data_IF_781037398469
#
_entry.id   IF_781037398469
#
_cell.length_a   1.000
_cell.length_b   1.000
_cell.length_c   1.000
_cell.angle_alpha   90.00
_cell.angle_beta   90.00
_cell.angle_gamma   90.00
#
_symmetry.space_group_name_H-M   'P 1'
#
loop_
_entity.id
_entity.type
_entity.pdbx_description
1 polymer ?
2 non-polymer ?
3 water ?
#
# COMPACT_ATOMS: atom_id res chain seq x y z
N UNK A 5 -9.78 -5.49 -30.01
CA UNK A 5 -9.45 -5.85 -31.42
C UNK A 5 -8.85 -4.64 -32.15
N UNK A 6 -9.67 -3.61 -32.32
CA UNK A 6 -9.24 -2.37 -33.01
C UNK A 6 -8.04 -1.76 -32.31
N UNK A 7 -6.95 -1.60 -33.06
CA UNK A 7 -5.72 -1.05 -32.50
C UNK A 7 -5.84 0.46 -32.35
N UNK A 8 -5.79 0.95 -31.11
CA UNK A 8 -5.79 2.39 -30.89
C UNK A 8 -4.35 2.89 -30.78
N UNK A 9 -4.05 4.01 -31.42
CA UNK A 9 -2.70 4.57 -31.51
C UNK A 9 -2.70 5.98 -30.93
N UNK A 10 -1.96 6.20 -29.85
CA UNK A 10 -1.95 7.51 -29.20
C UNK A 10 -0.55 8.13 -29.18
N UNK A 11 -0.47 9.44 -28.93
CA UNK A 11 0.82 10.09 -28.79
C UNK A 11 1.11 10.25 -27.29
N UNK A 12 2.09 9.50 -26.77
CA UNK A 12 2.22 9.41 -25.32
C UNK A 12 3.57 9.77 -24.76
N UNK A 13 3.58 10.45 -23.63
CA UNK A 13 4.85 10.86 -23.06
C UNK A 13 5.36 9.81 -22.08
N UNK A 14 6.64 9.43 -22.19
CA UNK A 14 7.13 8.42 -21.26
C UNK A 14 7.00 8.90 -19.83
N UNK A 15 6.70 7.98 -18.92
CA UNK A 15 6.46 8.31 -17.51
C UNK A 15 7.64 9.02 -16.89
N UNK A 16 8.83 8.51 -17.15
CA UNK A 16 10.07 9.12 -16.66
C UNK A 16 10.83 9.69 -17.87
N UNK A 17 12.11 10.03 -17.68
CA UNK A 17 12.94 10.57 -18.78
C UNK A 17 12.52 11.94 -19.30
N UNK A 18 12.96 12.30 -20.52
CA UNK A 18 12.65 13.59 -21.10
C UNK A 18 11.21 13.65 -21.64
N UNK A 19 10.58 14.82 -21.57
CA UNK A 19 9.19 15.01 -22.07
C UNK A 19 9.13 14.95 -23.60
N UNK A 20 9.28 13.76 -24.17
CA UNK A 20 9.30 13.64 -25.62
C UNK A 20 8.41 12.52 -26.07
N UNK A 21 7.18 12.87 -26.46
CA UNK A 21 6.10 11.94 -26.74
C UNK A 21 6.42 10.97 -27.88
N UNK A 22 5.93 9.74 -27.79
CA UNK A 22 6.06 8.78 -28.87
C UNK A 22 4.69 8.26 -29.24
N UNK A 23 4.58 7.76 -30.47
CA UNK A 23 3.44 6.99 -30.91
C UNK A 23 3.42 5.64 -30.17
N UNK A 24 2.35 5.37 -29.42
CA UNK A 24 2.19 4.08 -28.78
C UNK A 24 0.90 3.43 -29.25
N UNK A 25 0.99 2.16 -29.61
CA UNK A 25 -0.15 1.40 -30.11
C UNK A 25 -0.59 0.32 -29.13
N UNK A 26 -1.89 0.26 -28.88
CA UNK A 26 -2.44 -0.80 -28.05
C UNK A 26 -3.82 -1.22 -28.50
N UNK A 27 -4.17 -2.43 -28.12
CA UNK A 27 -5.40 -3.07 -28.55
C UNK A 27 -5.97 -3.88 -27.37
N UNK A 28 -7.06 -4.61 -27.60
CA UNK A 28 -7.64 -5.53 -26.59
C UNK A 28 -8.03 -4.84 -25.27
N UNK A 29 -8.52 -3.62 -25.41
CA UNK A 29 -8.94 -2.81 -24.30
C UNK A 29 -10.24 -3.34 -23.68
N UNK A 30 -10.19 -3.64 -22.39
CA UNK A 30 -11.38 -4.02 -21.64
C UNK A 30 -11.36 -3.29 -20.33
N UNK A 31 -12.54 -3.12 -19.73
CA UNK A 31 -12.60 -2.41 -18.48
C UNK A 31 -12.29 -3.39 -17.38
N UNK A 32 -11.44 -3.00 -16.45
CA UNK A 32 -11.17 -3.87 -15.33
C UNK A 32 -11.52 -3.24 -14.02
N UNK A 33 -11.84 -1.94 -14.04
CA UNK A 33 -12.33 -1.28 -12.81
C UNK A 33 -12.85 0.14 -13.02
N UNK A 34 -13.51 0.69 -12.00
CA UNK A 34 -13.90 2.12 -12.03
C UNK A 34 -14.22 2.76 -10.67
N UNK A 35 -14.17 4.09 -10.64
CA UNK A 35 -14.46 4.85 -9.44
C UNK A 35 -14.71 6.32 -9.76
N UNK A 36 -14.60 7.16 -8.73
CA UNK A 36 -14.88 8.59 -8.90
C UNK A 36 -14.01 9.23 -9.99
N UNK A 37 -12.72 8.91 -9.98
CA UNK A 37 -11.75 9.40 -10.99
C UNK A 37 -12.14 9.05 -12.43
N UNK A 38 -12.58 7.81 -12.62
CA UNK A 38 -12.87 7.30 -13.94
C UNK A 38 -12.73 5.79 -13.96
N UNK A 39 -11.95 5.27 -14.90
CA UNK A 39 -11.97 3.86 -15.27
C UNK A 39 -10.57 3.29 -15.43
N UNK A 40 -10.39 2.00 -15.11
CA UNK A 40 -9.14 1.31 -15.42
C UNK A 40 -9.35 0.22 -16.46
N UNK A 41 -8.49 0.22 -17.47
CA UNK A 41 -8.55 -0.78 -18.51
C UNK A 41 -7.36 -1.71 -18.45
N UNK A 42 -7.50 -2.83 -19.13
CA UNK A 42 -6.38 -3.69 -19.46
C UNK A 42 -6.17 -3.61 -20.97
N UNK A 43 -4.94 -3.40 -21.39
CA UNK A 43 -4.67 -3.41 -22.82
C UNK A 43 -3.39 -4.14 -23.11
N UNK A 44 -3.19 -4.49 -24.37
CA UNK A 44 -1.98 -5.10 -24.81
C UNK A 44 -1.27 -4.14 -25.73
N UNK A 45 -0.05 -3.75 -25.37
CA UNK A 45 0.79 -2.90 -26.22
C UNK A 45 1.14 -3.74 -27.43
N UNK A 46 0.86 -3.22 -28.62
CA UNK A 46 1.09 -3.97 -29.85
C UNK A 46 2.53 -4.40 -30.10
N UNK A 47 3.49 -3.65 -29.57
CA UNK A 47 4.86 -3.86 -30.02
C UNK A 47 5.74 -4.69 -29.07
N UNK A 48 5.38 -4.73 -27.80
CA UNK A 48 6.09 -5.59 -26.87
C UNK A 48 5.21 -6.76 -26.46
N UNK A 49 3.97 -6.76 -26.94
CA UNK A 49 2.99 -7.77 -26.56
C UNK A 49 2.59 -7.64 -25.10
N UNK A 50 3.26 -6.73 -24.39
CA UNK A 50 3.10 -6.64 -22.95
C UNK A 50 1.74 -6.09 -22.54
N UNK A 51 1.21 -6.60 -21.43
CA UNK A 51 -0.08 -6.13 -20.93
C UNK A 51 0.09 -4.92 -20.03
N UNK A 52 -0.87 -4.00 -20.13
CA UNK A 52 -0.81 -2.82 -19.29
C UNK A 52 -2.19 -2.46 -18.82
N UNK A 53 -2.24 -1.70 -17.75
CA UNK A 53 -3.47 -1.09 -17.31
C UNK A 53 -3.42 0.35 -17.79
N UNK A 54 -4.59 0.88 -18.08
CA UNK A 54 -4.71 2.27 -18.44
C UNK A 54 -5.78 2.87 -17.56
N UNK A 55 -5.36 3.70 -16.63
CA UNK A 55 -6.24 4.44 -15.77
C UNK A 55 -6.70 5.71 -16.47
N UNK A 56 -7.97 5.76 -16.85
CA UNK A 56 -8.55 6.94 -17.49
C UNK A 56 -9.22 7.91 -16.48
N UNK A 57 -8.42 8.82 -15.93
CA UNK A 57 -8.93 9.88 -15.07
C UNK A 57 -9.65 10.96 -15.90
N UNK A 58 -10.03 12.06 -15.26
CA UNK A 58 -10.67 13.17 -15.93
C UNK A 58 -9.94 14.43 -15.49
N UNK A 59 -9.24 15.08 -16.41
CA UNK A 59 -8.33 16.13 -15.99
C UNK A 59 -9.00 17.51 -15.94
N UNK A 60 -8.80 18.17 -14.81
CA UNK A 60 -9.44 19.46 -14.52
C UNK A 60 -9.07 20.48 -15.58
N UNK A 61 -8.57 19.99 -16.71
CA UNK A 61 -8.15 20.82 -17.85
C UNK A 61 -7.23 21.98 -17.44
N UNK A 62 -7.76 22.91 -16.65
CA UNK A 62 -6.99 24.08 -16.23
C UNK A 62 -6.27 23.84 -14.89
N UNK A 63 -6.09 22.58 -14.51
CA UNK A 63 -5.44 22.25 -13.24
C UNK A 63 -4.38 21.14 -13.43
N UNK A 64 -3.34 21.16 -12.58
CA UNK A 64 -2.27 20.14 -12.62
C UNK A 64 -2.68 18.89 -11.82
N UNK A 65 -2.63 17.73 -12.46
CA UNK A 65 -2.99 16.46 -11.82
C UNK A 65 -1.95 16.04 -10.79
N UNK A 66 -2.38 15.88 -9.55
CA UNK A 66 -1.48 15.54 -8.48
C UNK A 66 -0.93 14.11 -8.62
N UNK A 67 -1.77 13.22 -9.10
CA UNK A 67 -1.41 11.81 -9.16
C UNK A 67 -0.33 11.69 -10.22
N UNK A 68 -0.63 12.25 -11.39
CA UNK A 68 0.34 12.28 -12.46
C UNK A 68 1.67 12.88 -12.00
N UNK A 69 1.60 14.02 -11.36
CA UNK A 69 2.82 14.65 -10.88
C UNK A 69 3.58 13.73 -9.90
N UNK A 70 2.84 12.91 -9.15
CA UNK A 70 3.48 12.01 -8.18
C UNK A 70 4.06 10.75 -8.84
N UNK A 71 3.34 10.20 -9.82
CA UNK A 71 3.77 8.97 -10.47
C UNK A 71 5.09 9.15 -11.21
N UNK A 72 5.35 10.37 -11.64
CA UNK A 72 6.50 10.61 -12.46
C UNK A 72 7.75 10.57 -11.62
N UNK A 73 7.62 10.89 -10.32
CA UNK A 73 8.77 10.91 -9.43
C UNK A 73 9.20 9.49 -9.09
N UNK A 74 8.40 8.51 -9.51
CA UNK A 74 8.43 7.18 -8.91
C UNK A 74 8.98 6.06 -9.78
N UNK A 75 10.02 5.39 -9.28
CA UNK A 75 10.50 4.15 -9.92
C UNK A 75 10.99 3.16 -8.87
N UNK A 76 10.15 2.16 -8.62
CA UNK A 76 10.40 1.14 -7.61
C UNK A 76 9.67 -0.13 -8.03
N UNK A 77 10.23 -1.27 -7.67
CA UNK A 77 9.79 -2.51 -8.25
C UNK A 77 8.54 -3.01 -7.57
N UNK A 78 8.26 -2.48 -6.37
CA UNK A 78 7.02 -2.79 -5.66
C UNK A 78 5.95 -1.71 -5.83
N UNK A 79 6.12 -0.89 -6.86
CA UNK A 79 5.12 0.07 -7.21
C UNK A 79 4.83 -0.01 -8.70
N UNK A 80 3.56 -0.05 -9.03
CA UNK A 80 3.11 -0.05 -10.40
C UNK A 80 3.71 1.17 -11.05
N UNK A 81 4.49 0.96 -12.10
CA UNK A 81 5.23 2.03 -12.72
C UNK A 81 4.41 2.75 -13.78
N UNK A 82 4.54 4.07 -13.82
CA UNK A 82 3.90 4.83 -14.87
C UNK A 82 4.80 4.72 -16.08
N UNK A 83 4.40 3.89 -17.02
CA UNK A 83 5.20 3.71 -18.22
C UNK A 83 5.04 4.91 -19.12
N UNK A 84 3.80 5.18 -19.51
CA UNK A 84 3.51 6.35 -20.32
C UNK A 84 2.39 7.14 -19.70
N UNK A 85 2.02 8.22 -20.36
CA UNK A 85 0.77 8.89 -20.06
C UNK A 85 0.36 9.72 -21.27
N UNK A 86 -0.95 9.81 -21.51
CA UNK A 86 -1.43 10.64 -22.59
C UNK A 86 -2.77 11.26 -22.26
N UNK A 87 -3.28 12.06 -23.18
CA UNK A 87 -4.54 12.77 -23.01
C UNK A 87 -5.49 12.37 -24.12
N UNK A 88 -6.78 12.61 -23.91
CA UNK A 88 -7.79 12.17 -24.86
C UNK A 88 -9.17 12.72 -24.54
N UNK A 89 -10.11 12.51 -25.47
CA UNK A 89 -11.53 12.65 -25.19
C UNK A 89 -12.36 12.46 -26.46
N UNK A 95 -14.80 16.13 -21.78
CA UNK A 95 -13.90 17.04 -22.49
C UNK A 95 -12.44 16.54 -22.57
N UNK A 96 -11.79 16.33 -21.41
CA UNK A 96 -10.37 15.97 -21.41
C UNK A 96 -9.95 14.97 -20.31
N UNK A 97 -9.46 13.80 -20.74
CA UNK A 97 -9.07 12.73 -19.82
C UNK A 97 -7.55 12.53 -19.81
N UNK A 98 -6.96 12.52 -18.63
CA UNK A 98 -5.57 12.10 -18.45
C UNK A 98 -5.52 10.58 -18.40
N UNK A 99 -4.66 9.94 -19.19
CA UNK A 99 -4.53 8.48 -19.17
C UNK A 99 -3.17 8.00 -18.70
N UNK A 100 -3.16 7.26 -17.59
CA UNK A 100 -1.94 6.71 -17.02
C UNK A 100 -1.74 5.27 -17.44
N UNK A 101 -0.74 5.03 -18.27
CA UNK A 101 -0.39 3.69 -18.70
C UNK A 101 0.58 3.08 -17.71
N UNK A 102 0.09 2.04 -17.04
CA UNK A 102 0.75 1.49 -15.87
C UNK A 102 1.09 0.04 -16.07
N UNK A 103 1.97 -0.48 -15.21
CA UNK A 103 2.14 -1.91 -15.12
C UNK A 103 0.79 -2.50 -14.80
N UNK A 104 0.48 -3.59 -15.47
CA UNK A 104 -0.64 -4.45 -15.14
C UNK A 104 -0.10 -5.67 -14.41
N UNK A 105 -0.84 -6.09 -13.39
CA UNK A 105 -0.51 -7.23 -12.57
C UNK A 105 -1.89 -7.79 -12.28
N UNK A 106 -2.06 -9.12 -12.31
CA UNK A 106 -3.44 -9.58 -12.51
C UNK A 106 -4.24 -9.86 -11.24
N UNK A 107 -3.58 -9.90 -10.09
CA UNK A 107 -4.22 -10.32 -8.84
C UNK A 107 -4.03 -9.26 -7.78
N UNK A 108 -4.85 -9.35 -6.74
CA UNK A 108 -4.75 -8.45 -5.64
C UNK A 108 -4.76 -9.28 -4.42
N UNK A 109 -4.15 -8.74 -3.36
CA UNK A 109 -4.20 -9.34 -2.05
C UNK A 109 -5.62 -9.48 -1.56
N UNK A 110 -6.48 -8.55 -1.93
CA UNK A 110 -7.87 -8.65 -1.49
C UNK A 110 -8.46 -9.93 -1.95
N UNK A 111 -8.26 -10.20 -3.23
CA UNK A 111 -8.91 -11.34 -3.85
C UNK A 111 -8.25 -12.64 -3.45
N UNK A 112 -6.95 -12.60 -3.23
CA UNK A 112 -6.30 -13.78 -2.73
C UNK A 112 -6.77 -14.07 -1.30
N UNK A 113 -6.75 -13.04 -0.46
CA UNK A 113 -7.09 -13.16 0.97
C UNK A 113 -8.50 -13.72 1.17
N UNK A 114 -9.39 -13.42 0.21
CA UNK A 114 -10.79 -13.82 0.27
C UNK A 114 -11.05 -15.20 -0.25
N UNK A 115 -10.21 -15.68 -1.16
CA UNK A 115 -10.31 -17.06 -1.62
C UNK A 115 -10.04 -17.96 -0.43
N UNK A 116 -8.94 -17.70 0.27
CA UNK A 116 -8.59 -18.47 1.45
C UNK A 116 -9.69 -18.41 2.44
N UNK A 117 -10.23 -17.22 2.64
CA UNK A 117 -11.19 -17.03 3.68
C UNK A 117 -12.51 -17.67 3.34
N UNK A 118 -12.88 -17.58 2.07
CA UNK A 118 -14.08 -18.25 1.57
C UNK A 118 -13.95 -19.76 1.74
N UNK A 119 -12.73 -20.27 1.68
CA UNK A 119 -12.49 -21.70 1.75
C UNK A 119 -12.05 -22.04 3.16
N UNK A 120 -12.25 -21.08 4.07
CA UNK A 120 -11.85 -21.24 5.47
C UNK A 120 -10.48 -21.94 5.62
N UNK A 121 -9.47 -21.34 5.02
CA UNK A 121 -8.07 -21.67 5.26
C UNK A 121 -7.37 -20.36 5.51
N UNK A 122 -6.08 -20.43 5.88
CA UNK A 122 -5.30 -19.24 6.18
C UNK A 122 -4.25 -19.04 5.12
N UNK A 123 -4.12 -17.82 4.60
CA UNK A 123 -3.01 -17.56 3.71
C UNK A 123 -1.68 -17.99 4.35
N UNK A 124 -0.88 -18.80 3.64
CA UNK A 124 0.42 -19.19 4.22
C UNK A 124 1.27 -18.01 4.69
N UNK A 125 1.70 -18.08 5.94
CA UNK A 125 2.57 -17.07 6.53
C UNK A 125 3.72 -16.67 5.63
N UNK A 126 4.19 -17.57 4.80
CA UNK A 126 5.32 -17.26 3.91
C UNK A 126 4.86 -16.22 2.91
N UNK A 127 3.60 -16.29 2.50
CA UNK A 127 3.02 -15.27 1.64
C UNK A 127 2.71 -13.99 2.40
N UNK A 128 2.33 -14.12 3.66
CA UNK A 128 2.07 -12.94 4.45
C UNK A 128 3.38 -12.17 4.53
N UNK A 129 4.45 -12.87 4.90
CA UNK A 129 5.78 -12.25 4.95
C UNK A 129 6.16 -11.55 3.65
N UNK A 130 6.12 -12.29 2.55
CA UNK A 130 6.56 -11.74 1.28
C UNK A 130 5.78 -10.46 0.98
N UNK A 131 4.46 -10.57 1.04
CA UNK A 131 3.56 -9.48 0.72
C UNK A 131 3.72 -8.27 1.63
N UNK A 132 3.78 -8.48 2.94
CA UNK A 132 3.97 -7.38 3.89
C UNK A 132 5.32 -6.67 3.75
N UNK A 133 6.35 -7.45 3.45
CA UNK A 133 7.70 -6.92 3.27
C UNK A 133 7.75 -6.02 2.06
N UNK A 134 7.21 -6.51 0.94
CA UNK A 134 7.25 -5.74 -0.27
C UNK A 134 6.37 -4.52 -0.09
N UNK A 135 5.40 -4.63 0.81
CA UNK A 135 4.58 -3.48 1.19
C UNK A 135 5.34 -2.45 2.05
N UNK A 136 6.00 -2.89 3.12
CA UNK A 136 6.84 -1.95 3.87
C UNK A 136 7.89 -1.31 3.00
N UNK A 137 8.45 -2.07 2.06
CA UNK A 137 9.40 -1.53 1.09
C UNK A 137 8.83 -0.33 0.33
N UNK A 138 7.75 -0.55 -0.41
CA UNK A 138 7.18 0.52 -1.24
C UNK A 138 6.88 1.78 -0.44
N UNK A 139 6.56 1.61 0.82
CA UNK A 139 6.28 2.75 1.69
C UNK A 139 7.55 3.44 2.19
N UNK A 140 8.54 2.66 2.63
CA UNK A 140 9.82 3.25 2.95
C UNK A 140 10.25 4.18 1.81
N UNK A 141 10.04 3.70 0.58
CA UNK A 141 10.41 4.44 -0.62
C UNK A 141 9.52 5.66 -0.82
N UNK A 142 8.22 5.42 -0.72
CA UNK A 142 7.20 6.44 -0.88
C UNK A 142 7.39 7.53 0.18
N UNK A 143 7.73 7.11 1.39
CA UNK A 143 7.78 8.03 2.50
C UNK A 143 9.07 8.82 2.51
N UNK A 144 10.12 8.21 2.01
CA UNK A 144 11.38 8.92 1.85
C UNK A 144 11.22 10.19 1.03
N UNK A 145 10.20 10.24 0.15
CA UNK A 145 9.93 11.46 -0.61
C UNK A 145 8.90 12.32 0.09
N UNK A 146 8.47 11.89 1.27
CA UNK A 146 7.42 12.59 1.99
C UNK A 146 6.10 12.51 1.25
N UNK A 147 5.90 11.39 0.55
CA UNK A 147 4.63 11.15 -0.12
C UNK A 147 3.81 10.11 0.65
N UNK A 148 2.64 10.51 1.15
CA UNK A 148 1.80 9.55 1.86
C UNK A 148 0.78 8.93 0.90
N UNK A 149 0.66 7.61 0.95
CA UNK A 149 -0.28 6.93 0.08
C UNK A 149 -1.74 7.23 0.40
N UNK A 150 -2.12 7.00 1.65
CA UNK A 150 -3.44 7.36 2.18
C UNK A 150 -4.61 6.51 1.67
N UNK A 151 -4.30 5.34 1.18
CA UNK A 151 -5.33 4.42 0.78
C UNK A 151 -4.69 3.07 0.72
N UNK A 152 -3.91 2.76 1.76
CA UNK A 152 -3.29 1.47 1.84
C UNK A 152 -4.37 0.54 2.33
N UNK A 153 -4.77 -0.37 1.44
CA UNK A 153 -5.83 -1.32 1.68
C UNK A 153 -5.60 -2.54 0.74
N UNK A 154 -6.09 -3.74 1.10
CA UNK A 154 -5.77 -4.93 0.31
C UNK A 154 -6.15 -4.88 -1.17
N UNK A 155 -7.05 -4.03 -1.60
CA UNK A 155 -7.20 -4.08 -3.03
C UNK A 155 -6.33 -3.08 -3.76
N UNK A 156 -5.46 -2.38 -3.04
CA UNK A 156 -4.47 -1.59 -3.75
C UNK A 156 -3.11 -2.26 -3.84
N UNK A 157 -3.06 -3.51 -3.35
CA UNK A 157 -1.91 -4.37 -3.45
C UNK A 157 -2.06 -5.37 -4.62
N UNK A 158 -1.25 -5.15 -5.65
CA UNK A 158 -1.27 -6.01 -6.81
C UNK A 158 -0.22 -7.08 -6.59
N UNK A 159 -0.55 -8.27 -7.07
CA UNK A 159 0.21 -9.48 -6.89
C UNK A 159 0.36 -10.22 -8.21
N UNK A 160 1.53 -10.78 -8.44
CA UNK A 160 1.69 -11.78 -9.48
C UNK A 160 1.59 -13.19 -8.86
N UNK A 161 0.55 -13.95 -9.24
CA UNK A 161 0.39 -15.29 -8.66
C UNK A 161 1.69 -16.11 -8.73
N UNK A 162 2.30 -16.13 -9.92
CA UNK A 162 3.45 -17.00 -10.24
C UNK A 162 4.79 -16.56 -9.64
N UNK A 163 5.01 -15.26 -9.51
CA UNK A 163 6.32 -14.75 -9.08
C UNK A 163 6.31 -14.10 -7.71
N UNK A 164 5.14 -13.86 -7.17
CA UNK A 164 5.01 -13.39 -5.79
C UNK A 164 5.45 -11.95 -5.65
N UNK A 165 5.51 -11.24 -6.77
CA UNK A 165 5.80 -9.83 -6.74
C UNK A 165 4.56 -9.04 -6.31
N UNK A 166 4.72 -8.17 -5.32
CA UNK A 166 3.66 -7.26 -4.94
C UNK A 166 3.97 -5.86 -5.39
N UNK A 167 3.05 -5.26 -6.13
CA UNK A 167 3.14 -3.86 -6.49
C UNK A 167 1.97 -3.04 -5.92
N UNK A 168 2.33 -2.04 -5.13
CA UNK A 168 1.44 -1.02 -4.66
C UNK A 168 0.85 -0.28 -5.85
N UNK A 169 -0.44 -0.01 -5.82
CA UNK A 169 -1.01 0.78 -6.90
C UNK A 169 -1.97 1.82 -6.37
N UNK A 170 -2.58 2.55 -7.29
CA UNK A 170 -3.54 3.59 -6.96
C UNK A 170 -3.04 4.73 -6.07
N UNK A 171 -2.59 5.80 -6.69
CA UNK A 171 -2.10 6.97 -5.98
C UNK A 171 -3.10 8.14 -6.12
N UNK A 172 -4.36 7.80 -6.39
CA UNK A 172 -5.43 8.75 -6.70
C UNK A 172 -5.86 9.52 -5.48
N UNK A 173 -5.16 9.29 -4.38
CA UNK A 173 -5.33 10.13 -3.23
C UNK A 173 -4.05 10.17 -2.38
N UNK A 174 -2.92 9.91 -3.02
CA UNK A 174 -1.66 10.16 -2.36
C UNK A 174 -1.39 11.66 -2.36
N UNK A 175 -0.49 12.10 -1.49
CA UNK A 175 -0.19 13.51 -1.37
C UNK A 175 1.23 13.67 -0.88
N UNK A 176 1.96 14.60 -1.48
CA UNK A 176 3.21 15.04 -0.93
C UNK A 176 2.82 15.83 0.33
N UNK A 177 3.15 15.31 1.49
CA UNK A 177 2.72 15.94 2.74
C UNK A 177 3.62 17.14 3.06
N UNK A 178 2.98 18.29 3.28
CA UNK A 178 3.67 19.54 3.61
C UNK A 178 3.57 19.82 5.12
N UNK A 179 4.59 19.39 5.87
CA UNK A 179 4.59 19.62 7.32
C UNK A 179 4.45 21.11 7.64
N UNK A 180 3.53 21.42 8.55
CA UNK A 180 3.10 22.80 8.76
C UNK A 180 1.84 23.03 7.97
N UNK A 181 1.62 22.16 6.98
CA UNK A 181 0.41 22.18 6.17
C UNK A 181 -0.53 21.04 6.58
N UNK A 182 -1.79 21.36 6.91
CA UNK A 182 -2.78 20.34 7.29
C UNK A 182 -3.46 19.67 6.08
N UNK A 183 -4.12 18.54 6.31
CA UNK A 183 -4.82 17.83 5.23
C UNK A 183 -6.20 17.31 5.59
N UNK A 184 -6.88 16.73 4.61
CA UNK A 184 -8.21 16.16 4.83
C UNK A 184 -8.12 14.90 5.69
N UNK A 185 -9.08 14.74 6.61
CA UNK A 185 -9.05 13.69 7.61
C UNK A 185 -9.97 12.50 7.27
N UNK A 186 -10.94 12.74 6.39
CA UNK A 186 -11.76 11.65 5.89
C UNK A 186 -11.11 11.11 4.62
N UNK A 187 -10.01 10.37 4.79
CA UNK A 187 -9.39 9.60 3.71
C UNK A 187 -9.20 8.14 4.14
N UNK A 188 -8.56 7.36 3.28
CA UNK A 188 -8.38 5.93 3.48
C UNK A 188 -9.66 5.15 3.43
N UNK A 189 -9.56 3.84 3.21
CA UNK A 189 -10.72 2.97 3.41
C UNK A 189 -10.98 2.82 4.88
N UNK A 190 -12.27 2.85 5.21
CA UNK A 190 -12.70 2.96 6.58
C UNK A 190 -11.97 1.95 7.46
N UNK A 191 -11.97 0.68 7.05
CA UNK A 191 -11.43 -0.38 7.88
C UNK A 191 -9.97 -0.13 8.16
N UNK A 192 -9.32 0.60 7.27
CA UNK A 192 -7.87 0.73 7.26
C UNK A 192 -7.42 2.09 7.76
N UNK A 193 -8.42 2.94 8.04
CA UNK A 193 -8.26 4.32 8.45
C UNK A 193 -7.77 4.40 9.89
N UNK A 194 -6.70 5.16 10.08
CA UNK A 194 -6.07 5.28 11.39
C UNK A 194 -6.91 6.14 12.33
N UNK A 195 -6.75 5.91 13.63
CA UNK A 195 -7.61 6.53 14.61
C UNK A 195 -7.62 8.06 14.56
N UNK A 196 -6.44 8.68 14.45
CA UNK A 196 -6.38 10.13 14.40
C UNK A 196 -7.25 10.69 13.28
N UNK A 197 -7.26 9.99 12.14
CA UNK A 197 -8.05 10.44 11.01
C UNK A 197 -9.53 10.53 11.37
N UNK A 198 -10.03 9.53 12.09
CA UNK A 198 -11.41 9.50 12.51
C UNK A 198 -11.60 10.55 13.59
N UNK A 199 -10.51 10.89 14.26
CA UNK A 199 -10.57 11.91 15.30
C UNK A 199 -10.60 13.33 14.78
N UNK A 200 -10.39 13.49 13.48
CA UNK A 200 -10.47 14.82 12.87
C UNK A 200 -9.11 15.46 12.66
N UNK A 201 -8.04 14.77 13.08
CA UNK A 201 -6.69 15.31 12.90
C UNK A 201 -6.47 15.70 11.44
N UNK A 202 -5.61 16.69 11.21
CA UNK A 202 -5.27 17.15 9.87
C UNK A 202 -3.78 17.51 9.81
N UNK A 203 -3.12 17.29 10.97
CA UNK A 203 -1.72 17.63 11.15
C UNK A 203 -0.93 16.34 11.09
N UNK A 204 -1.51 15.33 10.46
CA UNK A 204 -0.97 13.99 10.50
C UNK A 204 0.25 13.73 9.64
N UNK A 205 0.81 12.53 9.79
CA UNK A 205 2.06 12.16 9.12
C UNK A 205 1.88 10.87 8.34
N UNK A 206 2.99 10.28 7.93
CA UNK A 206 2.95 9.09 7.13
C UNK A 206 2.62 7.86 7.96
N UNK A 207 2.58 8.02 9.27
CA UNK A 207 2.25 6.89 10.11
C UNK A 207 0.90 6.33 9.70
N UNK A 208 0.01 7.18 9.18
CA UNK A 208 -1.32 6.68 8.85
C UNK A 208 -1.23 5.47 7.91
N UNK A 209 -0.20 5.44 7.06
CA UNK A 209 -0.05 4.39 6.08
C UNK A 209 0.30 3.08 6.74
N UNK A 210 1.28 3.20 7.64
CA UNK A 210 1.67 2.13 8.53
C UNK A 210 0.48 1.56 9.32
N UNK A 211 -0.43 2.40 9.80
CA UNK A 211 -1.61 1.87 10.51
C UNK A 211 -2.39 1.01 9.56
N UNK A 212 -2.48 1.46 8.31
CA UNK A 212 -3.19 0.72 7.29
C UNK A 212 -2.52 -0.63 7.10
N UNK A 213 -1.19 -0.64 7.17
CA UNK A 213 -0.42 -1.88 6.94
C UNK A 213 -0.73 -2.88 8.05
N UNK A 214 -0.47 -2.49 9.30
CA UNK A 214 -1.06 -3.25 10.41
C UNK A 214 -2.44 -3.77 9.99
N UNK A 215 -3.35 -2.88 9.60
CA UNK A 215 -4.71 -3.34 9.35
C UNK A 215 -4.78 -4.53 8.38
N UNK A 216 -3.98 -4.45 7.31
CA UNK A 216 -3.62 -5.52 6.41
C UNK A 216 -2.92 -6.74 7.02
N UNK A 217 -1.74 -6.52 7.63
CA UNK A 217 -1.03 -7.60 8.33
C UNK A 217 -2.05 -8.41 9.13
N UNK A 218 -2.76 -7.72 10.00
CA UNK A 218 -3.72 -8.38 10.89
C UNK A 218 -4.87 -9.02 10.17
N UNK A 219 -5.25 -8.50 9.02
CA UNK A 219 -6.38 -9.10 8.31
C UNK A 219 -5.89 -10.34 7.57
N UNK A 220 -4.61 -10.35 7.24
CA UNK A 220 -4.06 -11.54 6.56
C UNK A 220 -3.98 -12.69 7.54
N UNK A 221 -3.70 -12.36 8.80
CA UNK A 221 -3.59 -13.34 9.87
C UNK A 221 -4.94 -13.83 10.36
N UNK A 222 -5.93 -12.95 10.41
CA UNK A 222 -7.21 -13.33 11.00
C UNK A 222 -8.16 -13.90 9.96
N UNK A 223 -7.94 -13.56 8.70
CA UNK A 223 -8.85 -13.97 7.65
C UNK A 223 -10.08 -13.10 7.57
N UNK A 224 -9.99 -11.89 8.13
CA UNK A 224 -11.08 -10.91 8.06
C UNK A 224 -10.60 -9.61 8.66
N UNK A 225 -11.21 -8.47 8.25
CA UNK A 225 -10.75 -7.16 8.71
C UNK A 225 -10.69 -7.15 10.22
N UNK A 226 -9.60 -6.62 10.79
CA UNK A 226 -9.51 -6.54 12.25
C UNK A 226 -10.52 -5.51 12.84
N UNK A 227 -10.77 -4.44 12.10
CA UNK A 227 -11.60 -3.33 12.60
C UNK A 227 -12.73 -3.00 11.62
N UNK A 228 -13.83 -3.75 11.65
CA UNK A 228 -14.80 -3.50 10.58
C UNK A 228 -16.01 -2.65 10.97
N UNK A 229 -15.85 -1.32 11.02
CA UNK A 229 -16.97 -0.42 11.36
C UNK A 229 -18.07 -0.31 10.30
N UNK A 230 -19.29 -0.03 10.73
CA UNK A 230 -20.36 0.13 9.76
C UNK A 230 -20.49 1.57 9.30
N UNK A 231 -19.60 2.43 9.82
CA UNK A 231 -19.53 3.81 9.34
C UNK A 231 -18.30 4.50 9.88
N UNK A 232 -18.04 5.70 9.38
CA UNK A 232 -16.86 6.46 9.75
C UNK A 232 -16.64 6.48 11.23
N UNK A 233 -17.73 6.54 11.98
CA UNK A 233 -17.64 6.77 13.41
C UNK A 233 -17.71 5.46 14.16
N UNK A 234 -18.46 4.53 13.60
CA UNK A 234 -18.54 3.21 14.17
C UNK A 234 -17.16 2.55 14.12
N UNK A 235 -16.36 3.00 13.17
CA UNK A 235 -15.00 2.50 12.98
C UNK A 235 -14.17 2.55 14.25
N UNK A 236 -14.23 3.67 14.95
CA UNK A 236 -13.41 3.87 16.12
C UNK A 236 -13.89 2.98 17.26
N UNK A 237 -15.17 2.63 17.23
CA UNK A 237 -15.71 1.74 18.24
C UNK A 237 -15.07 0.38 18.09
N UNK A 238 -14.83 -0.02 16.84
CA UNK A 238 -14.18 -1.28 16.53
C UNK A 238 -12.70 -1.29 16.93
N UNK A 239 -11.99 -0.21 16.63
CA UNK A 239 -10.60 -0.14 17.06
C UNK A 239 -10.58 -0.25 18.57
N UNK A 240 -11.42 0.57 19.22
CA UNK A 240 -11.52 0.63 20.65
C UNK A 240 -11.70 -0.74 21.31
N UNK A 241 -12.53 -1.60 20.73
CA UNK A 241 -12.78 -2.88 21.38
C UNK A 241 -11.62 -3.88 21.25
N UNK A 242 -10.50 -3.45 20.70
CA UNK A 242 -9.35 -4.35 20.60
C UNK A 242 -8.15 -3.76 21.34
N UNK A 243 -8.12 -2.44 21.44
CA UNK A 243 -7.01 -1.74 22.06
C UNK A 243 -7.46 -1.08 23.35
N UNK A 244 -8.78 -0.93 23.50
CA UNK A 244 -9.37 -0.24 24.62
C UNK A 244 -9.60 1.22 24.29
N UNK A 245 -9.58 2.07 25.31
CA UNK A 245 -9.67 3.50 25.08
C UNK A 245 -8.26 4.08 24.98
N UNK A 246 -8.12 5.16 24.19
CA UNK A 246 -6.94 6.03 24.11
C UNK A 246 -6.88 7.05 25.25
N UNK A 247 -5.68 7.28 25.77
CA UNK A 247 -5.51 8.10 26.97
C UNK A 247 -4.78 9.42 26.69
N UNK A 248 -4.83 10.33 27.67
CA UNK A 248 -4.21 11.65 27.57
C UNK A 248 -3.23 11.72 26.38
N UNK A 249 -1.95 11.38 26.63
CA UNK A 249 -0.92 11.49 25.59
C UNK A 249 -1.24 10.71 24.33
N UNK A 250 -2.24 9.84 24.40
CA UNK A 250 -2.66 9.11 23.21
C UNK A 250 -3.54 9.99 22.36
N UNK A 251 -4.62 10.50 22.95
CA UNK A 251 -5.47 11.41 22.22
C UNK A 251 -4.70 12.70 21.89
N UNK A 252 -3.83 13.11 22.81
CA UNK A 252 -2.95 14.26 22.57
C UNK A 252 -2.17 14.05 21.27
N UNK A 253 -1.56 12.88 21.17
CA UNK A 253 -0.63 12.58 20.10
C UNK A 253 -1.37 12.49 18.77
N UNK A 254 -2.65 12.18 18.83
CA UNK A 254 -3.44 11.97 17.63
C UNK A 254 -3.89 13.28 17.03
N UNK A 255 -4.07 14.29 17.89
CA UNK A 255 -4.62 15.56 17.46
C UNK A 255 -4.98 16.46 18.64
N UNK A 256 -4.51 17.72 18.62
CA UNK A 256 -4.93 18.71 19.62
C UNK A 256 -6.36 19.18 19.39
N UNK A 260 -14.86 17.26 22.03
CA UNK A 260 -15.18 17.01 20.63
C UNK A 260 -16.04 15.76 20.45
N UNK A 261 -15.43 14.58 20.52
CA UNK A 261 -16.15 13.33 20.29
C UNK A 261 -16.98 12.95 21.52
N UNK A 262 -17.44 11.70 21.55
CA UNK A 262 -18.29 11.25 22.65
C UNK A 262 -18.54 9.74 22.61
N UNK A 263 -17.60 8.97 23.15
CA UNK A 263 -17.65 7.50 23.12
C UNK A 263 -17.64 6.88 24.53
N UNK A 264 -17.72 5.53 24.60
CA UNK A 264 -17.74 4.79 25.87
C UNK A 264 -16.37 4.17 26.23
N UNK A 265 -16.20 3.82 27.51
CA UNK A 265 -14.91 3.35 28.04
C UNK A 265 -14.74 1.81 27.96
N UNK A 266 -13.56 1.34 27.52
CA UNK A 266 -13.33 -0.10 27.31
C UNK A 266 -11.89 -0.57 27.59
N UNK A 267 -11.75 -1.84 27.97
CA UNK A 267 -10.46 -2.38 28.43
C UNK A 267 -9.54 -2.95 27.34
N UNK A 268 -8.24 -2.85 27.59
CA UNK A 268 -7.20 -3.23 26.63
C UNK A 268 -7.12 -4.74 26.35
N UNK A 269 -7.78 -5.17 25.28
CA UNK A 269 -7.78 -6.56 24.86
C UNK A 269 -6.35 -7.03 24.54
N UNK A 270 -5.80 -7.95 25.35
CA UNK A 270 -4.43 -8.41 25.12
C UNK A 270 -4.20 -8.86 23.68
N UNK A 271 -2.99 -8.59 23.17
CA UNK A 271 -2.67 -8.90 21.78
C UNK A 271 -2.53 -10.38 21.52
N UNK A 272 -1.53 -10.96 22.18
CA UNK A 272 -1.16 -12.33 21.91
C UNK A 272 -2.38 -13.27 21.98
N UNK A 273 -3.56 -12.74 21.67
CA UNK A 273 -4.79 -13.52 21.76
C UNK A 273 -5.90 -13.00 20.85
N UNK A 274 -5.72 -11.79 20.34
CA UNK A 274 -6.72 -11.21 19.47
C UNK A 274 -6.89 -12.07 18.23
N UNK A 275 -5.89 -12.91 17.96
CA UNK A 275 -5.87 -13.77 16.77
C UNK A 275 -6.19 -15.23 17.08
N UNK A 276 -5.47 -16.13 16.43
CA UNK A 276 -5.65 -17.55 16.67
C UNK A 276 -4.37 -18.17 17.21
N UNK A 277 -4.49 -19.35 17.82
CA UNK A 277 -3.41 -20.07 18.49
C UNK A 277 -2.14 -20.27 17.65
N UNK A 278 -2.28 -20.74 16.41
CA UNK A 278 -1.09 -21.08 15.61
C UNK A 278 -0.34 -19.86 15.06
N UNK A 279 -0.89 -18.68 15.27
CA UNK A 279 -0.27 -17.45 14.77
C UNK A 279 1.12 -17.25 15.35
N UNK A 280 2.09 -16.88 14.50
CA UNK A 280 3.49 -16.75 14.95
C UNK A 280 3.69 -15.59 15.92
N UNK A 281 4.61 -15.75 16.88
CA UNK A 281 4.87 -14.75 17.90
C UNK A 281 5.23 -13.38 17.34
N UNK A 282 6.13 -13.34 16.37
CA UNK A 282 6.60 -12.06 15.83
C UNK A 282 5.52 -11.30 15.07
N UNK A 283 4.69 -12.00 14.31
CA UNK A 283 3.62 -11.33 13.59
C UNK A 283 2.77 -10.54 14.57
N UNK A 284 2.35 -11.19 15.64
CA UNK A 284 1.56 -10.53 16.67
C UNK A 284 2.31 -9.33 17.24
N UNK A 285 3.60 -9.52 17.51
CA UNK A 285 4.45 -8.43 17.98
C UNK A 285 4.61 -7.36 16.90
N UNK A 286 4.50 -7.75 15.65
CA UNK A 286 4.44 -6.73 14.59
C UNK A 286 3.24 -5.82 14.80
N UNK A 287 2.02 -6.32 14.53
CA UNK A 287 0.83 -5.48 14.69
C UNK A 287 0.93 -4.59 15.94
N UNK A 288 0.82 -5.21 17.12
CA UNK A 288 1.02 -4.43 18.37
C UNK A 288 2.01 -3.26 18.14
N UNK A 289 3.07 -3.52 17.39
CA UNK A 289 3.92 -2.43 16.94
C UNK A 289 3.36 -1.39 15.97
N UNK A 290 2.61 -1.85 14.93
CA UNK A 290 1.91 -1.03 13.94
C UNK A 290 0.62 -0.51 14.57
N UNK A 291 -0.59 -1.02 14.22
CA UNK A 291 -1.80 -0.69 15.06
C UNK A 291 -1.51 -0.07 16.50
N UNK A 292 -1.01 1.18 16.54
CA UNK A 292 -0.77 1.85 17.84
C UNK A 292 -1.46 3.20 17.88
N UNK A 293 -1.90 3.58 19.08
CA UNK A 293 -2.67 4.81 19.21
C UNK A 293 -1.83 6.02 18.83
N UNK A 294 -0.88 6.37 19.69
CA UNK A 294 0.04 7.45 19.34
C UNK A 294 0.66 7.11 17.97
N UNK A 295 0.67 8.08 17.05
CA UNK A 295 1.20 7.91 15.69
C UNK A 295 2.73 7.93 15.60
N UNK A 296 3.39 8.60 16.54
CA UNK A 296 4.84 8.56 16.61
C UNK A 296 5.31 7.18 17.08
N UNK A 297 4.39 6.41 17.66
CA UNK A 297 4.72 5.11 18.22
C UNK A 297 4.82 4.01 17.14
N UNK A 298 3.86 4.00 16.21
CA UNK A 298 3.96 3.10 15.10
C UNK A 298 5.38 3.08 14.58
N UNK A 299 5.88 1.87 14.29
CA UNK A 299 7.15 1.67 13.59
C UNK A 299 7.21 2.37 12.21
N UNK A 300 8.43 2.58 11.72
CA UNK A 300 8.65 3.08 10.35
C UNK A 300 8.69 1.90 9.37
N UNK A 301 8.23 2.13 8.12
CA UNK A 301 8.15 1.03 7.17
C UNK A 301 9.51 0.35 7.02
N UNK A 302 10.56 1.16 6.99
CA UNK A 302 11.90 0.61 6.90
C UNK A 302 12.09 -0.23 8.15
N UNK A 303 11.89 0.43 9.30
CA UNK A 303 12.05 -0.20 10.60
C UNK A 303 11.20 -1.46 10.74
N UNK A 304 10.05 -1.47 10.04
CA UNK A 304 9.17 -2.62 10.01
C UNK A 304 9.90 -3.79 9.39
N UNK A 305 10.27 -3.63 8.12
CA UNK A 305 11.12 -4.60 7.46
C UNK A 305 12.11 -5.21 8.44
N UNK A 306 12.98 -4.38 9.01
CA UNK A 306 13.98 -4.87 9.96
C UNK A 306 13.44 -5.99 10.86
N UNK A 307 12.43 -5.62 11.69
CA UNK A 307 11.76 -6.55 12.62
C UNK A 307 11.64 -8.04 12.19
N UNK A 308 12.10 -8.92 13.09
CA UNK A 308 12.11 -10.38 12.92
C UNK A 308 11.15 -10.94 11.88
N UNK A 309 9.87 -10.90 12.19
CA UNK A 309 8.86 -11.51 11.32
C UNK A 309 9.34 -11.85 9.91
N UNK A 310 10.13 -10.95 9.32
CA UNK A 310 10.61 -11.14 7.95
C UNK A 310 11.92 -11.90 7.83
N UNK A 311 12.43 -12.43 8.94
CA UNK A 311 13.73 -13.09 8.96
C UNK A 311 13.85 -14.26 7.99
N UNK A 312 12.79 -15.07 7.91
CA UNK A 312 12.75 -16.20 6.99
C UNK A 312 13.15 -15.73 5.58
N UNK A 313 12.77 -14.51 5.25
CA UNK A 313 13.04 -13.95 3.94
C UNK A 313 14.51 -13.53 3.78
N UNK A 314 15.23 -13.48 4.90
CA UNK A 314 16.66 -13.15 4.88
C UNK A 314 17.51 -14.42 4.87
N UNK A 315 16.84 -15.57 4.83
CA UNK A 315 17.54 -16.84 4.71
C UNK A 315 17.92 -17.09 3.24
N UNK A 316 19.22 -17.34 3.00
CA UNK A 316 19.79 -17.53 1.67
C UNK A 316 19.08 -18.56 0.77
N UNK A 317 18.48 -19.61 1.34
CA UNK A 317 17.82 -20.62 0.50
C UNK A 317 16.33 -20.40 0.21
N UNK A 318 15.66 -19.64 1.07
CA UNK A 318 14.22 -19.45 0.94
C UNK A 318 13.79 -19.54 -0.51
N UNK A 319 12.70 -20.25 -0.75
CA UNK A 319 12.12 -20.33 -2.08
C UNK A 319 10.60 -20.15 -2.04
N UNK A 320 10.00 -19.89 -3.19
CA UNK A 320 8.56 -19.81 -3.31
C UNK A 320 7.94 -21.21 -3.28
N UNK A 321 6.76 -21.33 -2.66
CA UNK A 321 6.07 -22.60 -2.62
C UNK A 321 6.18 -23.38 -3.94
N UNK A 322 6.21 -22.69 -5.07
CA UNK A 322 6.33 -23.38 -6.36
C UNK A 322 7.77 -23.62 -6.79
N UNK A 323 8.70 -23.52 -5.86
CA UNK A 323 10.09 -23.94 -6.11
C UNK A 323 10.97 -22.91 -6.79
N UNK A 324 10.39 -21.75 -7.09
CA UNK A 324 11.14 -20.62 -7.62
C UNK A 324 11.78 -19.82 -6.50
N UNK A 325 12.78 -19.03 -6.84
CA UNK A 325 13.40 -18.16 -5.87
C UNK A 325 12.50 -16.96 -5.61
N UNK A 326 12.67 -16.34 -4.46
CA UNK A 326 11.87 -15.18 -4.11
C UNK A 326 12.16 -14.05 -5.10
N UNK A 327 11.15 -13.20 -5.37
CA UNK A 327 11.36 -12.00 -6.18
C UNK A 327 12.49 -11.21 -5.56
N UNK A 328 13.03 -10.23 -6.26
CA UNK A 328 14.24 -9.57 -5.77
C UNK A 328 13.92 -8.66 -4.60
N UNK A 329 14.37 -9.04 -3.41
CA UNK A 329 13.96 -8.36 -2.17
C UNK A 329 15.01 -7.48 -1.51
N UNK A 330 16.23 -7.48 -2.03
CA UNK A 330 17.34 -6.76 -1.40
C UNK A 330 17.99 -5.71 -2.30
N UNK A 331 17.48 -5.55 -3.51
CA UNK A 331 18.01 -4.54 -4.44
C UNK A 331 17.74 -3.11 -3.99
N UNK A 332 18.16 -2.77 -2.78
CA UNK A 332 17.86 -1.45 -2.22
C UNK A 332 18.62 -0.33 -2.91
N UNK A 333 18.08 0.88 -2.83
CA UNK A 333 18.79 2.07 -3.28
C UNK A 333 19.03 2.96 -2.08
N UNK A 334 20.03 3.83 -2.17
CA UNK A 334 20.27 4.78 -1.08
C UNK A 334 19.08 5.72 -0.94
N UNK A 335 18.42 5.98 -2.07
CA UNK A 335 17.18 6.74 -2.06
C UNK A 335 16.12 6.02 -1.24
N UNK A 336 16.16 4.69 -1.30
CA UNK A 336 15.23 3.85 -0.59
C UNK A 336 15.64 3.75 0.88
N UNK A 337 16.95 3.79 1.11
CA UNK A 337 17.52 3.68 2.46
C UNK A 337 17.59 5.02 3.16
N UNK A 338 17.47 6.08 2.36
CA UNK A 338 17.67 7.44 2.86
C UNK A 338 17.27 7.61 4.32
N UNK A 339 16.01 7.30 4.63
CA UNK A 339 15.45 7.56 5.96
C UNK A 339 16.38 7.14 7.09
N UNK A 340 16.90 5.92 7.01
CA UNK A 340 17.66 5.36 8.11
C UNK A 340 18.82 4.51 7.62
N UNK A 341 19.84 5.18 7.04
CA UNK A 341 20.91 4.52 6.30
C UNK A 341 21.69 3.49 7.11
N UNK A 342 21.82 3.75 8.43
CA UNK A 342 22.62 2.84 9.25
C UNK A 342 21.77 1.68 9.74
N UNK A 343 21.53 0.71 8.86
CA UNK A 343 20.69 -0.43 9.18
C UNK A 343 20.66 -1.43 8.03
N UNK A 344 21.65 -1.34 7.14
CA UNK A 344 21.69 -2.18 5.95
C UNK A 344 22.11 -3.61 6.30
N UNK A 345 23.14 -3.73 7.14
CA UNK A 345 23.69 -5.03 7.52
C UNK A 345 22.63 -5.92 8.15
N UNK A 346 21.43 -5.37 8.34
CA UNK A 346 20.34 -6.12 8.93
C UNK A 346 19.14 -6.07 8.01
N UNK A 347 19.34 -5.50 6.82
CA UNK A 347 18.35 -5.54 5.73
C UNK A 347 18.95 -6.11 4.47
N UNK A 348 20.24 -5.90 4.26
CA UNK A 348 20.96 -6.59 3.20
C UNK A 348 21.77 -7.73 3.81
N UNK A 349 21.34 -8.98 3.59
CA UNK A 349 22.16 -10.11 3.97
C UNK A 349 23.30 -10.32 2.97
N UNK A 350 24.42 -10.84 3.47
CA UNK A 350 25.67 -11.00 2.71
C UNK A 350 25.47 -11.49 1.28
N UNK A 351 24.56 -12.55 1.18
CA UNK A 351 24.43 -13.24 -0.10
C UNK A 351 23.95 -12.35 -1.23
N UNK A 352 23.63 -11.07 -0.90
CA UNK A 352 23.15 -10.16 -1.93
C UNK A 352 23.96 -8.87 -1.94
N UNK A 353 25.29 -9.02 -1.92
CA UNK A 353 26.19 -7.87 -2.00
C UNK A 353 27.24 -8.10 -3.10
X LIG B 1 -9.45 -8.06 -9.67
X LIG B 1 -9.91 -6.69 -10.06
X LIG B 1 -10.64 -5.88 -8.64
X LIG B 1 -8.42 -5.84 -10.65
X LIG B 1 -7.18 -6.29 -10.22
X LIG B 1 -8.53 -4.76 -11.52
X LIG B 1 -7.38 -4.13 -11.95
X LIG B 1 -6.13 -4.57 -11.51
X LIG B 1 -6.02 -5.65 -10.65
X LIG B 1 -4.92 -3.88 -11.98
X LIG B 1 -4.59 -2.43 -11.78
X LIG B 1 -3.31 -2.26 -12.44
X LIG B 1 -2.88 -3.48 -12.98
X LIG B 1 -3.89 -4.51 -12.70
X LIG B 1 -2.67 -1.05 -12.48
X LIG B 1 -5.21 -1.37 -11.17
X LIG B 1 -4.55 -0.15 -11.23
X LIG B 1 -3.31 -0.01 -11.85
X LIG B 1 -5.14 1.03 -10.56
X LIG B 1 -6.40 1.15 -10.07
X LIG B 1 -6.47 2.39 -9.51
X LIG B 1 -7.79 2.76 -8.89
X LIG B 1 -5.30 3.04 -9.61
X LIG B 1 -4.45 2.15 -10.28
#
# INVERSE_FOLDING_TARGET
GAMGSKVTTVVATPGQGPDRPQEVSYTDTKVIGNGSFGVVYQAKLCDSGELVAIKKVLQDKRFKNRELQIMRKLDHCNIVRLRYFFYSSGEKKDEVYLNLVLDYVPETVYRVARHYSRAKQTLPVIYVKLYMYQLFRSLAYIHSFGICHRDIKPQNLLLDPDTAVLKLCDFGSAKQLVRGEPNVSYICSRYYRAPELIFGATDYTSSIDVWSAGCVLAELLLGQPIFPGDSGVDQLVEIIKVLGTPTREQIREMNPNYTEFKFPQIKAHPWTKVFRPRTPPEAIALCSRLLEYTPTARLTPLEACAHSFFDELRDPNVKLPNGRDTPALFNFTTQELSSNPPLATILIPPHAR
G3B O21 S24 C18 C14 C5 C6 C3 C10 C2 C12 C9 C13 O22 C8 C4 C7 C11 C1 C15 O23 C16 C17 N20 N19
#
